data_IF_103411350256
#
_entry.id   IF_103411350256
#
_cell.length_a   1.000
_cell.length_b   1.000
_cell.length_c   1.000
_cell.angle_alpha   90.00
_cell.angle_beta   90.00
_cell.angle_gamma   90.00
#
_symmetry.space_group_name_H-M   'P 1'
#
loop_
_entity.id
_entity.type
_entity.pdbx_description
1 polymer ?
#
# COMPACT_ATOMS: atom_id res chain seq x y z
N UNK A 1 25.14 11.96 -46.66
CA UNK A 1 23.71 11.66 -47.06
C UNK A 1 22.79 12.41 -47.73
N UNK A 2 22.19 12.25 -48.83
CA UNK A 2 21.56 13.21 -49.92
C UNK A 2 20.56 13.16 -49.67
N UNK A 3 19.45 14.63 -49.02
CA UNK A 3 18.29 14.39 -48.85
C UNK A 3 17.65 15.00 -50.18
N UNK A 4 16.23 14.32 -50.93
CA UNK A 4 15.79 14.59 -51.99
C UNK A 4 14.37 15.30 -51.11
N UNK A 5 14.57 16.32 -51.11
CA UNK A 5 13.05 17.11 -50.49
C UNK A 5 12.57 17.40 -52.35
N UNK A 6 11.31 16.89 -52.72
CA UNK A 6 10.32 17.43 -53.42
C UNK A 6 9.14 18.12 -53.51
N UNK A 7 8.93 19.15 -53.86
CA UNK A 7 7.69 19.86 -53.26
C UNK A 7 6.27 19.96 -54.06
N UNK A 8 5.31 19.86 -53.83
CA UNK A 8 4.08 20.41 -54.04
C UNK A 8 2.95 19.38 -54.49
N UNK A 9 1.77 19.75 -53.88
CA UNK A 9 0.63 20.38 -54.65
C UNK A 9 -0.46 20.43 -53.46
N UNK A 10 -0.54 21.85 -53.84
CA UNK A 10 -2.19 22.50 -53.17
C UNK A 10 -3.13 22.30 -53.84
N UNK A 11 -4.32 21.77 -53.30
CA UNK A 11 -5.44 22.20 -54.04
C UNK A 11 -6.73 22.32 -52.60
N UNK A 12 -7.90 23.37 -52.56
CA UNK A 12 -8.92 23.51 -52.05
C UNK A 12 -9.17 23.74 -50.69
N UNK A 13 -8.86 25.53 -50.40
CA UNK A 13 -9.36 25.62 -49.01
C UNK A 13 -10.72 25.33 -48.65
N UNK A 14 -11.44 24.31 -47.56
CA UNK A 14 -12.31 23.86 -47.09
C UNK A 14 -12.72 25.23 -46.43
N UNK A 15 -14.22 25.83 -47.13
CA UNK A 15 -14.80 26.90 -46.75
C UNK A 15 -14.71 26.90 -45.53
N UNK A 16 -14.98 28.03 -44.64
CA UNK A 16 -15.11 27.80 -43.00
C UNK A 16 -17.02 27.34 -42.91
N UNK A 17 -17.18 26.07 -42.02
CA UNK A 17 -18.41 25.38 -42.04
C UNK A 17 -19.09 26.07 -41.29
N UNK A 18 -20.08 26.43 -41.87
CA UNK A 18 -20.89 27.06 -40.62
C UNK A 18 -21.62 26.29 -39.31
N UNK A 19 -20.65 26.96 -38.29
CA UNK A 19 -20.95 26.39 -37.03
C UNK A 19 -22.24 26.36 -36.46
N UNK A 20 -23.14 24.96 -36.92
CA UNK A 20 -24.03 25.09 -36.24
C UNK A 20 -24.07 24.99 -34.81
N UNK A 21 -24.52 25.31 -33.54
CA UNK A 21 -24.04 25.56 -32.30
C UNK A 21 -25.19 24.15 -32.06
N UNK A 22 -24.54 22.60 -32.28
CA UNK A 22 -24.98 21.63 -31.27
C UNK A 22 -24.70 22.15 -29.65
N UNK A 23 -25.53 22.70 -28.59
CA UNK A 23 -25.31 22.77 -27.36
C UNK A 23 -25.97 21.19 -26.64
N UNK A 24 -24.88 20.54 -26.77
CA UNK A 24 -25.12 19.18 -26.70
C UNK A 24 -24.90 19.00 -25.18
N UNK A 25 -25.38 18.90 -24.01
CA UNK A 25 -25.13 18.97 -22.43
C UNK A 25 -25.12 17.73 -22.37
N UNK A 26 -23.69 17.19 -22.70
CA UNK A 26 -22.83 15.93 -22.54
C UNK A 26 -21.98 16.77 -21.01
N UNK A 27 -23.17 16.30 -20.53
CA UNK A 27 -22.68 15.97 -18.48
C UNK A 27 -22.47 14.14 -18.29
N UNK A 28 -20.99 14.16 -19.16
CA UNK A 28 -20.12 12.79 -18.59
C UNK A 28 -20.39 12.94 -17.06
N UNK A 29 -21.47 12.24 -16.35
CA UNK A 29 -21.20 11.63 -15.38
C UNK A 29 -19.56 11.26 -15.07
N UNK A 30 -18.90 12.07 -13.74
CA UNK A 30 -17.40 11.65 -13.83
C UNK A 30 -17.62 9.43 -13.45
N UNK A 31 -17.42 8.71 -14.70
CA UNK A 31 -17.13 7.66 -14.08
C UNK A 31 -16.68 7.29 -12.90
N UNK A 32 -17.52 6.58 -12.01
CA UNK A 32 -17.12 6.31 -11.10
C UNK A 32 -15.87 5.32 -10.99
N UNK A 33 -14.73 5.57 -10.60
CA UNK A 33 -13.81 4.77 -11.13
C UNK A 33 -13.36 3.79 -10.22
N UNK A 34 -14.14 2.79 -10.72
CA UNK A 34 -13.89 1.40 -10.54
C UNK A 34 -13.26 0.90 -9.17
N UNK A 35 -13.80 0.42 -8.30
CA UNK A 35 -13.71 0.46 -6.30
C UNK A 35 -11.88 -0.62 -7.13
N UNK A 36 -10.79 0.32 -6.13
CA UNK A 36 -9.16 0.16 -6.94
C UNK A 36 -9.39 -1.27 -5.67
N UNK A 37 -8.72 -2.46 -7.03
CA UNK A 37 -9.09 -3.81 -5.78
C UNK A 37 -7.69 -3.44 -4.72
N UNK A 38 -8.30 -4.63 -3.32
CA UNK A 38 -7.30 -4.68 -2.46
C UNK A 38 -6.20 -4.86 -3.19
N UNK A 39 -4.84 -3.83 -1.92
CA UNK A 39 -3.59 -4.12 -2.90
C UNK A 39 -3.01 -4.76 -1.88
N UNK A 40 -1.87 -6.30 -2.23
CA UNK A 40 -1.41 -7.32 -2.06
C UNK A 40 0.21 -6.51 -1.82
N UNK A 41 0.87 -6.63 -0.97
CA UNK A 41 2.24 -6.77 -1.26
C UNK A 41 3.04 -7.61 -1.70
N UNK A 42 3.94 -7.71 -2.04
CA UNK A 42 4.71 -8.64 -2.68
C UNK A 42 5.47 -9.00 -1.44
N UNK A 43 6.21 -10.75 -1.33
CA UNK A 43 6.65 -11.41 -0.66
C UNK A 43 7.89 -10.63 -0.08
N UNK A 44 8.27 -10.73 1.45
CA UNK A 44 9.04 -9.66 1.51
C UNK A 44 9.26 -8.40 2.10
N UNK A 45 8.28 -7.88 1.39
CA UNK A 45 7.70 -6.43 1.56
C UNK A 45 7.54 -5.90 2.96
N UNK A 46 6.56 -6.74 3.46
CA UNK A 46 6.24 -7.01 4.63
C UNK A 46 7.16 -6.82 6.01
N UNK A 47 7.76 -8.35 5.99
CA UNK A 47 8.64 -8.63 6.65
C UNK A 47 9.56 -7.58 6.84
N UNK A 48 10.39 -6.86 5.93
CA UNK A 48 11.49 -6.13 5.91
C UNK A 48 10.75 -4.81 6.58
N UNK A 49 10.00 -4.83 6.41
CA UNK A 49 9.16 -3.35 7.50
C UNK A 49 8.85 -3.79 9.08
N UNK A 50 8.35 -5.07 9.19
CA UNK A 50 8.42 -5.69 10.59
C UNK A 50 9.58 -5.44 11.12
N UNK A 51 11.05 -6.27 10.55
CA UNK A 51 12.29 -6.05 10.87
C UNK A 51 12.91 -4.73 11.51
N UNK A 52 12.24 -4.10 10.58
CA UNK A 52 12.58 -2.45 10.58
C UNK A 52 11.63 -1.69 11.86
N UNK A 53 10.90 -2.20 11.44
CA UNK A 53 10.07 -1.59 12.85
C UNK A 53 10.39 -2.16 14.72
N UNK A 54 11.06 -3.48 14.27
CA UNK A 54 11.38 -4.05 15.80
C UNK A 54 12.75 -3.56 15.70
N UNK A 55 13.22 -3.47 15.14
CA UNK A 55 14.74 -3.11 15.67
C UNK A 55 14.81 -1.61 16.25
N UNK A 56 13.41 -0.35 15.75
CA UNK A 56 13.42 0.50 16.11
C UNK A 56 13.00 0.70 17.37
N UNK A 57 12.17 -0.36 17.77
CA UNK A 57 11.46 -0.32 19.41
C UNK A 57 11.90 -1.19 19.95
N UNK A 58 11.88 -0.67 21.35
CA UNK A 58 12.31 -1.97 22.26
C UNK A 58 11.22 -2.53 23.81
N UNK A 59 10.04 -2.84 22.78
CA UNK A 59 9.16 -3.20 23.23
C UNK A 59 9.02 -4.89 23.58
N UNK A 60 8.36 -5.81 24.05
CA UNK A 60 8.22 -7.01 24.71
C UNK A 60 7.86 -7.74 23.77
N UNK A 61 8.39 -8.46 23.01
CA UNK A 61 7.59 -9.17 21.90
C UNK A 61 6.95 -10.32 22.08
N UNK A 62 7.16 -11.06 23.59
CA UNK A 62 6.10 -12.05 24.01
C UNK A 62 5.53 -11.19 25.12
N UNK A 63 3.89 -11.48 25.22
CA UNK A 63 2.78 -10.79 26.26
C UNK A 63 3.19 -11.67 27.26
N UNK A 64 3.37 -10.76 28.51
CA UNK A 64 3.30 -10.77 29.57
C UNK A 64 2.75 -11.85 30.53
N UNK A 65 1.24 -11.80 30.22
CA UNK A 65 0.62 -12.52 31.16
C UNK A 65 0.83 -14.29 30.85
N UNK A 66 1.01 -14.71 29.86
CA UNK A 66 1.44 -16.00 28.96
C UNK A 66 2.59 -16.12 29.44
N UNK A 67 3.55 -15.18 29.14
CA UNK A 67 4.55 -15.67 29.87
C UNK A 67 5.11 -16.07 31.47
N UNK A 68 4.21 -14.77 32.24
CA UNK A 68 4.17 -15.22 33.85
C UNK A 68 3.46 -16.69 34.03
N UNK A 69 2.86 -16.96 33.82
CA UNK A 69 2.04 -18.41 33.34
C UNK A 69 2.99 -19.64 33.35
N UNK A 70 3.96 -19.42 32.41
CA UNK A 70 4.89 -20.56 32.24
C UNK A 70 6.58 -20.28 32.94
N UNK A 71 6.33 -19.05 33.38
CA UNK A 71 7.97 -18.97 34.56
C UNK A 71 6.92 -19.96 35.80
N UNK A 72 6.03 -19.24 36.12
CA UNK A 72 5.06 -20.29 37.26
C UNK A 72 5.02 -21.46 37.16
N UNK A 73 4.71 -22.33 35.61
CA UNK A 73 4.58 -23.50 35.89
C UNK A 73 5.79 -24.23 35.66
N UNK A 74 7.14 -24.07 35.49
CA UNK A 74 8.43 -24.26 35.58
C UNK A 74 8.22 -24.36 36.98
N UNK A 75 8.25 -23.14 37.52
CA UNK A 75 9.00 -22.71 39.21
C UNK A 75 8.18 -23.76 40.01
N UNK A 76 7.19 -24.16 39.81
CA UNK A 76 6.55 -25.55 40.16
C UNK A 76 6.94 -26.71 41.06
N UNK A 77 7.90 -27.03 39.54
CA UNK A 77 7.87 -28.53 39.28
C UNK A 77 9.44 -28.37 40.31
N UNK A 78 9.97 -27.24 40.69
CA UNK A 78 11.16 -26.82 41.79
C UNK A 78 10.87 -27.09 42.96
N UNK A 79 9.92 -26.16 43.09
CA UNK A 79 9.40 -25.64 44.50
C UNK A 79 7.87 -24.70 44.67
N UNK A 80 6.93 -25.86 45.21
CA UNK A 80 6.14 -24.88 45.47
C UNK A 80 5.69 -23.50 46.39
N UNK A 81 4.57 -22.59 46.22
CA UNK A 81 3.95 -21.99 47.06
C UNK A 81 5.72 -20.24 47.32
N UNK A 82 6.06 -20.89 45.67
CA UNK A 82 7.22 -19.70 45.47
C UNK A 82 6.27 -17.88 44.89
N UNK A 83 6.60 -17.09 45.54
CA UNK A 83 5.81 -16.01 45.07
C UNK A 83 6.96 -14.74 44.91
N UNK A 84 6.71 -14.36 43.22
CA UNK A 84 7.59 -13.86 42.39
C UNK A 84 6.78 -12.30 42.92
N UNK A 85 8.24 -11.28 42.83
CA UNK A 85 8.62 -9.47 42.68
C UNK A 85 7.90 -9.65 41.13
N UNK A 86 7.21 -8.16 40.92
CA UNK A 86 6.86 -7.88 39.84
C UNK A 86 8.10 -7.50 38.24
N UNK A 87 9.14 -7.52 39.04
CA UNK A 87 10.74 -6.97 38.54
C UNK A 87 11.34 -8.15 37.91
N UNK A 88 11.20 -9.58 38.89
CA UNK A 88 12.06 -10.63 38.56
C UNK A 88 11.14 -11.58 37.60
N UNK A 89 9.79 -10.86 37.11
CA UNK A 89 9.24 -11.36 35.85
C UNK A 89 9.26 -11.51 34.61
#
# INVERSE_FOLDING_TARGET
ARTKQTARKSTGGKAPRKQLATKAARKSAPATGGVKKPHRYRPGTVALREIRRYQKSTELLIRKLPFQRLVREIAQDFKTDLRFQSSAV
#
